data_IF_621400084613
#
_entry.id   IF_621400084613
#
_cell.length_a   1.000
_cell.length_b   1.000
_cell.length_c   1.000
_cell.angle_alpha   90.00
_cell.angle_beta   90.00
_cell.angle_gamma   90.00
#
_symmetry.space_group_name_H-M   'P 1'
#
loop_
_entity.id
_entity.type
_entity.pdbx_description
1 polymer ?
#
# COMPACT_ATOMS: atom_id res chain seq x y z
N UNK A 1 6.62 17.81 -14.38
CA UNK A 1 5.72 17.77 -12.80
C UNK A 1 4.76 16.38 -12.85
N UNK A 2 4.92 15.13 -12.15
CA UNK A 2 3.96 14.31 -12.50
C UNK A 2 2.98 14.36 -11.19
N UNK A 3 1.61 14.27 -11.55
CA UNK A 3 0.47 13.91 -10.64
C UNK A 3 0.26 12.42 -10.28
N UNK A 4 -0.20 12.24 -8.80
CA UNK A 4 -0.42 10.57 -8.49
C UNK A 4 -1.65 10.89 -7.90
N UNK A 5 -2.39 10.37 -8.89
CA UNK A 5 -3.81 10.36 -8.28
C UNK A 5 -4.43 8.84 -7.78
N UNK A 6 -5.12 8.36 -6.88
CA UNK A 6 -5.07 7.26 -6.43
C UNK A 6 -6.66 7.45 -5.48
N UNK A 7 -6.70 6.12 -4.75
CA UNK A 7 -7.45 5.47 -3.80
C UNK A 7 -6.80 4.85 -2.45
N UNK A 8 -8.20 4.63 -1.23
CA UNK A 8 -7.20 3.74 -0.32
C UNK A 8 -7.26 2.33 -0.79
N UNK A 9 -7.88 1.88 -1.76
CA UNK A 9 -8.29 0.41 -1.71
C UNK A 9 -8.55 0.21 -3.27
N UNK A 10 -7.81 -0.89 -3.70
CA UNK A 10 -8.19 -1.62 -5.33
C UNK A 10 -9.35 -2.71 -5.42
N UNK A 11 -9.29 -3.05 -3.95
CA UNK A 11 -10.01 -4.78 -3.97
C UNK A 11 -11.25 -4.06 -3.71
N UNK A 12 -12.33 -3.92 -4.73
CA UNK A 12 -13.57 -3.78 -4.18
C UNK A 12 -14.57 -4.00 -5.87
N UNK A 13 -15.29 -5.18 -5.54
CA UNK A 13 -16.15 -5.87 -6.11
C UNK A 13 -17.35 -4.92 -7.19
N UNK A 14 -17.45 -3.46 -6.50
CA UNK A 14 -18.44 -2.61 -6.73
C UNK A 14 -18.25 -2.14 -8.02
N UNK A 15 -17.02 -2.38 -8.48
CA UNK A 15 -16.30 -1.33 -9.75
C UNK A 15 -16.54 -2.42 -10.68
N UNK A 16 -16.83 -3.81 -10.88
CA UNK A 16 -16.77 -4.36 -12.08
C UNK A 16 -17.68 -4.22 -12.43
N UNK A 17 -17.65 -4.04 -13.89
CA UNK A 17 -18.91 -3.47 -14.58
C UNK A 17 -18.88 -1.82 -14.66
N UNK A 18 -18.35 -1.38 -14.00
CA UNK A 18 -18.18 0.25 -13.78
C UNK A 18 -17.11 0.60 -13.94
N UNK A 19 -15.86 1.07 -13.18
CA UNK A 19 -14.67 1.18 -13.32
C UNK A 19 -13.67 0.24 -13.52
N UNK A 20 -13.66 -0.71 -13.04
CA UNK A 20 -13.34 -2.42 -13.82
C UNK A 20 -14.00 -2.79 -15.11
N UNK A 21 -13.40 -3.45 -16.15
CA UNK A 21 -14.30 -4.00 -17.01
C UNK A 21 -15.32 -5.30 -16.58
N UNK A 22 -16.09 -5.17 -16.96
CA UNK A 22 -17.12 -6.39 -16.90
C UNK A 22 -16.18 -7.51 -16.78
N UNK A 23 -16.23 -8.53 -15.66
CA UNK A 23 -16.02 -9.85 -15.65
C UNK A 23 -14.42 -9.98 -15.56
N UNK A 24 -13.69 -8.54 -14.98
CA UNK A 24 -12.89 -8.23 -13.83
C UNK A 24 -12.64 -9.60 -13.07
N UNK A 25 -11.74 -10.12 -13.07
CA UNK A 25 -11.69 -11.54 -11.68
C UNK A 25 -10.74 -10.22 -9.99
N UNK A 26 -10.87 -10.39 -9.51
CA UNK A 26 -10.23 -10.04 -7.90
C UNK A 26 -8.46 -10.15 -8.36
N UNK A 27 -7.83 -11.28 -8.84
CA UNK A 27 -6.63 -11.53 -8.89
C UNK A 27 -6.39 -10.09 -10.19
N UNK A 28 -6.67 -9.33 -10.62
CA UNK A 28 -6.83 -8.91 -11.85
C UNK A 28 -7.19 -7.46 -11.38
N UNK A 29 -7.50 -7.17 -10.34
CA UNK A 29 -8.29 -5.89 -9.53
C UNK A 29 -7.21 -4.86 -9.77
N UNK A 30 -5.66 -5.45 -9.17
CA UNK A 30 -4.46 -4.24 -8.72
C UNK A 30 -4.36 -3.91 -10.33
N UNK A 31 -4.03 -4.78 -11.46
CA UNK A 31 -3.78 -4.68 -12.92
C UNK A 31 -4.57 -3.64 -13.73
N UNK A 32 -5.97 -4.11 -13.10
CA UNK A 32 -7.21 -2.97 -13.79
C UNK A 32 -6.91 -1.15 -13.25
N UNK A 33 -6.41 -1.27 -12.08
CA UNK A 33 -6.57 -0.19 -11.56
C UNK A 33 -5.77 0.63 -11.71
N UNK A 34 -4.21 0.00 -11.58
CA UNK A 34 -3.01 0.58 -12.62
C UNK A 34 -2.97 1.15 -13.76
N UNK A 35 -3.70 1.01 -14.66
CA UNK A 35 -4.05 1.54 -15.69
C UNK A 35 -5.12 2.48 -15.79
N UNK A 36 -5.77 3.18 -15.01
CA UNK A 36 -6.30 4.14 -14.42
C UNK A 36 -6.24 5.12 -13.58
N UNK A 37 -5.27 4.52 -12.55
CA UNK A 37 -4.89 5.46 -11.88
C UNK A 37 -3.29 5.06 -11.60
N UNK A 38 -2.54 6.48 -10.82
CA UNK A 38 -1.00 6.73 -10.40
C UNK A 38 -0.25 5.90 -9.03
N UNK A 39 -1.10 6.08 -8.13
CA UNK A 39 -0.42 5.56 -6.82
C UNK A 39 -1.88 4.84 -6.09
N UNK A 40 -1.32 4.46 -5.22
CA UNK A 40 -2.36 3.83 -4.34
C UNK A 40 -1.97 3.98 -2.55
N UNK A 41 -3.07 4.20 -1.74
CA UNK A 41 -2.67 4.08 -0.48
C UNK A 41 -2.83 2.85 -0.07
N UNK A 42 -2.15 1.93 0.90
CA UNK A 42 -2.09 0.74 0.78
C UNK A 42 -2.31 0.29 1.88
N UNK A 43 -3.78 0.52 2.76
CA UNK A 43 -4.02 0.25 3.99
C UNK A 43 -4.35 -1.45 4.37
N UNK A 44 -3.97 -2.51 3.48
CA UNK A 44 -3.84 -3.67 3.94
C UNK A 44 -2.50 -3.60 4.67
N UNK A 45 -1.54 -3.16 4.42
CA UNK A 45 0.12 -3.25 5.17
C UNK A 45 -0.36 -2.53 6.39
N UNK A 46 -1.42 -1.97 6.80
CA UNK A 46 -1.65 -1.48 8.61
C UNK A 46 -2.23 -2.82 9.25
N UNK A 47 -3.04 -3.86 8.48
CA UNK A 47 -3.30 -5.11 9.18
C UNK A 47 -1.90 -6.28 8.96
N UNK A 48 -1.94 -6.39 7.82
CA UNK A 48 -0.93 -7.17 7.79
C UNK A 48 0.56 -7.05 7.06
N UNK A 49 1.68 -7.51 7.46
CA UNK A 49 2.94 -7.59 6.47
C UNK A 49 2.90 -8.80 5.14
N UNK A 50 2.77 -8.18 3.95
CA UNK A 50 2.54 -9.13 2.80
C UNK A 50 3.43 -9.64 2.54
N UNK A 51 3.70 -10.84 2.46
CA UNK A 51 4.61 -11.85 1.83
C UNK A 51 5.53 -11.28 0.67
N UNK A 52 6.72 -12.29 0.53
CA UNK A 52 7.20 -11.69 -0.47
C UNK A 52 6.58 -12.01 -2.18
N UNK A 53 5.74 -13.33 -2.00
CA UNK A 53 5.27 -13.67 -3.12
C UNK A 53 4.63 -12.28 -3.45
N UNK A 54 3.65 -12.17 -2.75
CA UNK A 54 2.30 -11.25 -2.36
C UNK A 54 3.26 -9.23 -3.35
N UNK A 55 3.94 -8.85 -2.77
CA UNK A 55 5.17 -7.69 -3.05
C UNK A 55 5.14 -7.93 -5.24
N UNK A 56 5.81 -9.31 -5.01
CA UNK A 56 6.36 -9.79 -6.58
C UNK A 56 4.82 -9.65 -7.42
N UNK A 57 4.04 -9.89 -7.06
CA UNK A 57 2.59 -10.38 -7.47
C UNK A 57 2.08 -8.66 -7.73
N UNK A 58 2.50 -7.82 -6.89
CA UNK A 58 1.67 -6.36 -6.85
C UNK A 58 3.31 -5.52 -8.10
N UNK A 59 4.21 -5.92 -7.92
CA UNK A 59 5.43 -5.68 -9.10
C UNK A 59 4.71 -6.03 -10.36
N UNK A 60 4.37 -7.32 -10.56
CA UNK A 60 4.11 -7.91 -11.86
C UNK A 60 2.72 -6.90 -12.14
N UNK A 61 1.59 -6.77 -11.54
CA UNK A 61 0.64 -5.90 -12.20
C UNK A 61 0.34 -4.60 -12.45
N UNK A 62 1.90 -3.75 -11.86
CA UNK A 62 1.90 -2.68 -12.29
C UNK A 62 3.09 -2.08 -13.55
N UNK A 63 2.59 -0.92 -13.66
CA UNK A 63 3.71 0.26 -14.24
C UNK A 63 4.84 0.35 -13.28
N UNK A 64 5.94 -0.07 -14.00
CA UNK A 64 7.38 1.00 -13.34
C UNK A 64 6.72 2.49 -12.55
N UNK A 65 6.23 3.44 -13.52
CA UNK A 65 5.80 4.83 -13.06
C UNK A 65 4.62 4.47 -11.80
N UNK A 66 3.91 3.25 -11.50
CA UNK A 66 3.41 3.46 -10.45
C UNK A 66 3.69 3.35 -9.19
N UNK A 67 3.26 4.09 -8.21
CA UNK A 67 3.41 4.24 -6.91
C UNK A 67 2.33 3.81 -5.70
N UNK A 68 3.41 2.62 -4.81
CA UNK A 68 2.58 2.37 -3.73
C UNK A 68 2.94 3.36 -2.66
N UNK A 69 2.09 3.87 -1.86
CA UNK A 69 2.14 4.44 -0.54
C UNK A 69 1.48 4.14 0.26
N UNK A 70 2.58 2.62 1.09
CA UNK A 70 2.23 1.36 2.39
C UNK A 70 1.84 2.40 3.65
N UNK A 71 0.83 2.23 4.13
CA UNK A 71 0.35 2.78 5.56
C UNK A 71 1.41 1.51 6.64
N UNK A 72 2.06 2.53 7.50
CA UNK A 72 2.79 1.12 8.72
C UNK A 72 1.89 0.66 9.35
N UNK A 73 2.16 -0.53 9.78
CA UNK A 73 1.65 -1.81 10.47
C UNK A 73 0.84 -1.10 11.87
N UNK A 74 -0.13 -1.31 12.39
CA UNK A 74 -0.33 -0.79 13.31
C UNK A 74 0.40 -1.07 14.77
N UNK A 75 0.65 -1.92 14.58
CA UNK A 75 1.74 -3.12 15.42
C UNK A 75 2.80 -1.96 16.08
N UNK A 76 3.12 -1.10 15.03
CA UNK A 76 3.60 -0.18 15.16
C UNK A 76 3.59 1.45 15.60
N UNK A 77 2.53 1.93 14.42
CA UNK A 77 2.14 3.10 15.04
C UNK A 77 0.72 3.25 16.21
N UNK A 78 0.43 2.03 16.51
CA UNK A 78 -0.65 1.60 17.52
C UNK A 78 -0.40 1.10 18.93
N UNK A 79 1.04 0.82 19.56
CA UNK A 79 1.61 0.45 20.33
C UNK A 79 2.75 1.34 21.06
N UNK A 80 2.39 1.68 22.05
CA UNK A 80 3.10 2.35 22.78
C UNK A 80 4.11 3.75 22.64
N UNK A 81 5.08 3.50 23.09
CA UNK A 81 6.22 4.47 22.02
C UNK A 81 7.17 4.13 20.79
N UNK A 82 6.63 4.69 19.76
CA UNK A 82 7.38 4.66 18.39
C UNK A 82 8.56 4.49 18.23
N UNK A 83 9.91 5.24 19.42
CA UNK A 83 10.74 4.62 19.33
C UNK A 83 11.68 3.11 19.65
N UNK A 84 10.23 2.73 20.33
CA UNK A 84 10.18 1.41 20.95
C UNK A 84 10.40 0.08 19.95
N UNK A 85 9.93 1.14 18.48
CA UNK A 85 9.58 0.04 17.47
C UNK A 85 10.21 0.54 16.31
N UNK A 86 11.56 0.93 16.28
CA UNK A 86 12.35 1.51 15.27
C UNK A 86 12.87 -0.15 15.02
N UNK A 87 13.06 -0.52 15.32
CA UNK A 87 13.75 -2.26 14.26
C UNK A 87 12.71 -2.82 13.48
N UNK A 88 11.20 -2.79 14.12
CA UNK A 88 10.12 -3.21 13.60
C UNK A 88 10.01 -2.18 12.10
N UNK A 89 10.10 -1.03 12.54
CA UNK A 89 9.96 -0.28 11.05
C UNK A 89 10.79 -0.28 10.16
N UNK A 90 12.02 -0.29 10.77
CA UNK A 90 13.11 -0.95 9.60
C UNK A 90 13.04 -2.48 8.91
N UNK A 91 12.65 -3.08 9.80
CA UNK A 91 11.77 -4.34 9.08
C UNK A 91 10.94 -4.32 8.32
N UNK A 92 9.60 -3.57 8.15
CA UNK A 92 8.66 -3.75 7.41
C UNK A 92 9.13 -2.52 5.58
N UNK A 93 10.01 -1.98 6.00
CA UNK A 93 11.23 -1.07 5.22
C UNK A 93 11.71 -1.78 4.20
N UNK A 94 12.13 -2.81 5.16
CA UNK A 94 13.63 -4.01 4.03
C UNK A 94 12.28 -4.66 3.09
N UNK A 95 11.07 -5.55 3.43
CA UNK A 95 9.83 -6.23 3.16
C UNK A 95 9.24 -4.97 2.08
N UNK A 96 9.27 -3.89 1.93
CA UNK A 96 9.20 -2.98 0.97
C UNK A 96 10.05 -2.70 -0.09
N UNK A 97 10.82 -2.83 0.09
CA UNK A 97 12.36 -2.28 -0.93
C UNK A 97 12.38 -3.43 -2.00
N UNK A 98 12.08 -4.52 -2.74
CA UNK A 98 11.57 -4.97 -3.61
C UNK A 98 10.62 -3.80 -4.96
N UNK A 99 9.58 -3.08 -4.25
CA UNK A 99 9.10 -2.22 -5.02
C UNK A 99 9.85 -1.25 -5.99
N UNK A 100 11.05 -0.98 -5.57
CA UNK A 100 12.15 -0.41 -6.12
C UNK A 100 11.32 1.53 -6.59
N UNK A 101 11.88 1.83 -7.45
CA UNK A 101 11.14 3.17 -7.96
C UNK A 101 9.33 3.30 -7.77
N UNK A 102 8.45 1.70 -7.83
CA UNK A 102 6.94 1.84 -6.95
C UNK A 102 6.77 2.21 -5.38
N UNK A 103 8.30 1.85 -4.84
CA UNK A 103 7.64 2.73 -3.40
C UNK A 103 7.65 4.60 -3.43
N UNK A 104 6.67 4.65 -3.07
CA UNK A 104 6.33 6.02 -2.85
C UNK A 104 6.40 5.83 -1.45
N UNK A 105 6.15 7.53 -0.94
CA UNK A 105 6.15 7.70 0.72
C UNK A 105 5.40 6.83 1.50
N UNK A 106 5.87 6.16 2.76
CA UNK A 106 5.09 5.53 3.39
C UNK A 106 4.03 6.39 4.42
N UNK A 107 2.89 5.99 4.67
CA UNK A 107 2.27 6.52 5.40
C UNK A 107 1.88 6.38 7.31
N UNK A 108 2.15 6.92 8.00
CA UNK A 108 2.18 7.02 9.63
C UNK A 108 0.98 7.60 9.93
N UNK A 109 -0.05 7.25 10.69
CA UNK A 109 -0.90 7.36 11.10
C UNK A 109 -0.78 7.03 12.85
N UNK A 110 -1.26 8.15 13.50
CA UNK A 110 -0.88 7.88 14.50
C UNK A 110 -2.43 7.90 15.34
N UNK A 111 -2.73 7.21 16.59
CA UNK A 111 -3.72 7.42 17.16
C UNK A 111 -4.29 8.69 17.73
N UNK A 112 -5.74 8.95 17.84
CA UNK A 112 -5.97 9.89 18.03
C UNK A 112 -5.36 10.24 19.57
N UNK A 113 -5.22 9.48 20.41
CA UNK A 113 -4.83 9.58 21.60
C UNK A 113 -3.25 9.68 22.12
N UNK A 114 -2.64 9.79 20.74
CA UNK A 114 -1.13 9.60 21.11
C UNK A 114 -0.72 11.02 21.22
N UNK A 115 0.30 11.46 21.85
CA UNK A 115 0.83 12.67 22.93
C UNK A 115 2.22 11.93 22.67
N UNK A 116 2.51 13.20 22.08
CA UNK A 116 4.06 13.56 21.78
C UNK A 116 4.97 13.83 23.46
N UNK A 117 6.03 13.10 23.98
CA UNK A 117 6.85 13.18 24.92
C UNK A 117 8.29 13.75 24.31
#
# INVERSE_FOLDING_TARGET
MALYLGCPIWSFKGWVGNFYPKGTKPADFLREYARRLTTIEGNTTFYAIPAAKTIASWIEQTPETFRFCPKIPKAISHNGKLLEYTDRALYFADIMRPLASRLGPMFLQLPPRYSPN
#
